data_IF_236490755342
#
_entry.id   IF_236490755342
#
_cell.length_a   1.000
_cell.length_b   1.000
_cell.length_c   1.000
_cell.angle_alpha   90.00
_cell.angle_beta   90.00
_cell.angle_gamma   90.00
#
_symmetry.space_group_name_H-M   'P 1'
#
loop_
_entity.id
_entity.type
_entity.pdbx_description
1 polymer ?
#
# COMPACT_ATOMS: atom_id res chain seq x y z
N UNK A 1 4.86 21.20 -70.20
CA UNK A 1 6.05 21.11 -68.86
C UNK A 1 4.77 19.95 -67.81
N UNK A 2 5.11 18.75 -67.86
CA UNK A 2 4.42 17.86 -66.81
C UNK A 2 5.42 17.24 -65.48
N UNK A 3 4.75 17.72 -64.79
CA UNK A 3 5.83 18.04 -63.22
C UNK A 3 5.15 16.59 -62.67
N UNK A 4 6.01 15.63 -62.70
CA UNK A 4 5.80 14.49 -61.48
C UNK A 4 6.49 14.65 -60.04
N UNK A 5 5.43 14.51 -59.44
CA UNK A 5 6.45 14.56 -57.83
C UNK A 5 7.17 13.58 -57.24
N UNK A 6 7.98 13.74 -56.90
CA UNK A 6 9.09 12.62 -56.26
C UNK A 6 8.69 11.93 -55.33
N UNK A 7 8.74 11.10 -55.48
CA UNK A 7 7.71 10.03 -54.17
C UNK A 7 9.54 9.87 -53.49
N UNK A 8 8.92 9.97 -52.11
CA UNK A 8 10.22 9.68 -50.83
C UNK A 8 10.18 8.50 -50.77
N UNK A 9 11.58 7.70 -50.62
CA UNK A 9 11.92 7.00 -50.62
C UNK A 9 11.36 6.03 -49.31
N UNK A 10 10.71 4.95 -49.16
CA UNK A 10 10.15 4.56 -47.50
C UNK A 10 11.88 4.52 -46.89
N UNK A 11 10.88 5.25 -45.64
CA UNK A 11 11.91 5.00 -44.75
C UNK A 11 12.25 3.43 -44.09
N UNK A 12 13.48 3.46 -43.91
CA UNK A 12 14.32 1.94 -43.50
C UNK A 12 13.17 1.57 -42.33
N UNK A 13 12.83 0.03 -42.48
CA UNK A 13 11.80 -0.67 -41.45
C UNK A 13 12.77 -0.87 -40.47
N UNK A 14 11.84 -0.61 -39.29
CA UNK A 14 12.90 -0.58 -38.06
C UNK A 14 13.19 -2.40 -37.86
N UNK A 15 14.44 -2.76 -37.90
CA UNK A 15 14.90 -3.78 -37.57
C UNK A 15 14.89 -4.06 -36.09
N UNK A 16 13.58 -4.85 -35.84
CA UNK A 16 13.32 -5.26 -34.43
C UNK A 16 14.41 -6.75 -34.58
N UNK A 17 15.49 -6.66 -35.00
CA UNK A 17 16.35 -7.91 -34.66
C UNK A 17 17.12 -7.94 -33.09
N UNK A 18 16.70 -8.24 -32.11
CA UNK A 18 16.98 -8.66 -30.52
C UNK A 18 16.10 -9.65 -30.13
N UNK A 19 16.70 -10.76 -29.05
CA UNK A 19 15.59 -11.50 -28.75
C UNK A 19 14.47 -10.62 -27.75
N UNK A 20 13.32 -10.88 -28.21
CA UNK A 20 12.17 -10.52 -27.32
C UNK A 20 12.75 -10.94 -25.91
N UNK A 21 12.44 -9.62 -25.16
CA UNK A 21 12.28 -9.48 -23.82
C UNK A 21 11.40 -10.68 -23.28
N UNK A 22 12.31 -11.81 -22.33
CA UNK A 22 11.20 -13.03 -21.97
C UNK A 22 9.91 -12.04 -21.07
N UNK A 23 8.83 -12.55 -21.48
CA UNK A 23 7.26 -12.12 -20.86
C UNK A 23 7.84 -11.90 -19.71
N UNK A 24 7.10 -11.40 -18.87
CA UNK A 24 7.39 -10.88 -17.69
C UNK A 24 7.05 -12.27 -16.75
N UNK A 25 7.72 -13.20 -15.98
CA UNK A 25 7.59 -14.02 -15.66
C UNK A 25 6.52 -14.24 -14.07
N UNK A 26 6.58 -13.17 -13.49
CA UNK A 26 5.39 -12.44 -12.03
C UNK A 26 4.75 -11.33 -12.45
N UNK A 27 3.49 -12.18 -12.52
CA UNK A 27 2.60 -10.68 -12.98
C UNK A 27 2.20 -10.54 -11.12
N UNK A 28 1.95 -8.87 -10.56
CA UNK A 28 2.21 -8.49 -9.67
C UNK A 28 0.21 -8.66 -9.29
N UNK A 29 -0.22 -9.63 -8.79
CA UNK A 29 -1.78 -9.87 -8.30
C UNK A 29 -1.82 -9.28 -7.47
N UNK A 30 -2.93 -7.44 -7.64
CA UNK A 30 -3.49 -7.00 -6.34
C UNK A 30 -4.46 -8.25 -5.61
N UNK A 31 -4.21 -8.27 -4.77
CA UNK A 31 -4.95 -8.70 -3.51
C UNK A 31 -5.74 -7.69 -3.10
N UNK A 32 -7.42 -8.14 -2.92
CA UNK A 32 -8.30 -7.21 -2.39
C UNK A 32 -8.48 -7.25 -0.95
N UNK A 33 -8.95 -5.51 -0.83
CA UNK A 33 -8.86 -5.27 1.09
C UNK A 33 -9.34 -6.06 2.06
N UNK A 34 -10.32 -7.06 1.72
CA UNK A 34 -10.62 -7.94 2.53
C UNK A 34 -10.11 -9.15 2.97
N UNK A 35 -8.98 -9.39 1.80
CA UNK A 35 -8.12 -10.61 1.63
C UNK A 35 -7.03 -10.07 2.14
N UNK A 36 -6.50 -8.74 2.25
CA UNK A 36 -5.32 -8.13 2.98
C UNK A 36 -5.39 -8.01 4.31
N UNK A 37 -6.72 -7.53 4.83
CA UNK A 37 -7.57 -7.72 5.82
C UNK A 37 -6.92 -9.20 7.04
N UNK A 38 -7.76 -10.17 6.31
CA UNK A 38 -7.52 -11.64 6.91
C UNK A 38 -6.37 -12.13 7.04
N UNK A 39 -5.19 -11.52 6.00
CA UNK A 39 -3.82 -12.14 6.23
C UNK A 39 -3.07 -11.47 7.37
N UNK A 40 -3.51 -9.95 7.50
CA UNK A 40 -2.96 -9.17 8.42
C UNK A 40 -3.63 -9.47 9.98
N UNK A 41 -4.90 -10.37 9.84
CA UNK A 41 -5.41 -11.01 11.22
C UNK A 41 -4.87 -12.18 11.85
N UNK A 42 -4.40 -13.21 10.74
CA UNK A 42 -3.63 -14.39 10.92
C UNK A 42 -2.15 -14.06 11.42
N UNK A 43 -1.77 -13.19 11.09
CA UNK A 43 -0.21 -12.78 11.09
C UNK A 43 -0.28 -12.12 12.50
N UNK A 44 -1.26 -11.70 12.73
CA UNK A 44 -1.29 -11.17 14.55
C UNK A 44 -1.55 -12.22 15.67
N UNK A 45 -2.23 -13.51 14.74
CA UNK A 45 -2.11 -14.56 15.61
C UNK A 45 -1.46 -15.96 15.62
N UNK A 46 -0.63 -15.54 14.52
CA UNK A 46 -0.31 -16.99 14.39
C UNK A 46 1.18 -16.29 13.63
N UNK A 47 1.64 -15.37 13.22
CA UNK A 47 2.82 -14.89 12.52
C UNK A 47 3.21 -15.39 11.16
N UNK A 48 3.98 -14.52 10.37
CA UNK A 48 4.87 -14.19 9.27
C UNK A 48 4.27 -15.86 8.21
N UNK A 49 4.99 -16.83 8.82
CA UNK A 49 5.39 -18.10 8.29
C UNK A 49 3.38 -18.78 7.82
N UNK A 50 3.17 -19.12 9.03
CA UNK A 50 1.43 -19.48 8.87
C UNK A 50 0.89 -18.80 8.09
N UNK A 51 0.65 -17.39 8.33
CA UNK A 51 -0.26 -16.22 7.23
C UNK A 51 0.11 -16.49 5.74
N UNK A 52 1.60 -17.09 5.41
CA UNK A 52 1.57 -17.11 4.38
C UNK A 52 1.18 -18.31 4.02
N UNK A 53 1.51 -19.84 4.38
CA UNK A 53 1.37 -21.08 4.02
C UNK A 53 -0.31 -20.67 3.72
N UNK A 54 -1.29 -20.52 4.96
CA UNK A 54 -2.75 -20.27 4.94
C UNK A 54 -3.32 -19.61 3.85
N UNK A 55 -2.85 -18.53 3.62
CA UNK A 55 -3.19 -17.77 2.73
C UNK A 55 -2.81 -17.63 1.22
N UNK A 56 -1.75 -18.36 0.80
CA UNK A 56 -0.90 -18.15 -0.38
C UNK A 56 -0.05 -19.61 -0.24
N UNK A 57 -0.97 -20.81 -0.48
CA UNK A 57 -0.28 -22.21 -0.48
C UNK A 57 0.52 -22.41 -1.60
N UNK A 58 0.14 -21.45 -2.86
CA UNK A 58 0.52 -22.01 -4.15
C UNK A 58 1.73 -21.09 -4.48
N UNK A 59 2.05 -20.44 -3.26
CA UNK A 59 3.42 -19.47 -3.75
C UNK A 59 4.36 -20.17 -2.96
N UNK A 60 5.59 -20.68 -3.96
CA UNK A 60 6.82 -20.75 -3.61
C UNK A 60 7.75 -20.82 -4.09
N UNK A 61 9.34 -20.02 -3.16
CA UNK A 61 10.49 -20.00 -3.82
C UNK A 61 10.21 -17.85 -3.66
N UNK A 62 10.96 -17.31 -4.54
CA UNK A 62 10.88 -15.67 -4.59
C UNK A 62 9.04 -15.34 -4.42
N UNK A 63 8.60 -15.52 -5.08
CA UNK A 63 7.17 -14.72 -5.52
C UNK A 63 6.85 -14.68 -3.55
N UNK A 64 7.24 -15.76 -2.17
CA UNK A 64 6.95 -15.77 -1.18
C UNK A 64 7.51 -14.55 -0.59
N UNK A 65 8.85 -14.31 -0.90
CA UNK A 65 9.39 -13.38 -0.15
C UNK A 65 8.87 -11.88 -0.52
N UNK A 66 8.56 -12.09 -2.12
CA UNK A 66 7.50 -10.56 -2.40
C UNK A 66 6.35 -10.20 -1.48
N UNK A 67 5.47 -11.47 -1.38
CA UNK A 67 4.45 -11.37 -0.54
C UNK A 67 4.94 -11.09 0.87
N UNK A 68 5.88 -11.29 1.53
CA UNK A 68 5.94 -11.30 2.73
C UNK A 68 6.30 -9.54 2.88
N UNK A 69 7.50 -9.24 1.73
CA UNK A 69 7.51 -7.54 1.95
C UNK A 69 6.38 -7.03 1.69
N UNK A 70 4.87 -7.37 1.32
CA UNK A 70 3.86 -6.45 0.83
C UNK A 70 3.02 -6.18 2.28
N UNK A 71 3.38 -7.83 2.76
CA UNK A 71 2.41 -7.89 4.35
C UNK A 71 3.00 -7.02 4.75
N UNK A 72 4.16 -6.99 5.37
CA UNK A 72 5.03 -5.66 6.06
C UNK A 72 4.64 -3.96 5.97
N UNK A 73 4.71 -3.96 4.24
CA UNK A 73 3.99 -2.48 4.06
C UNK A 73 2.37 -2.41 4.28
N UNK A 74 1.69 -3.20 4.22
CA UNK A 74 0.05 -3.17 4.99
C UNK A 74 0.07 -3.53 6.14
N UNK A 75 1.00 -3.79 7.18
CA UNK A 75 1.22 -3.31 8.54
C UNK A 75 1.47 -1.97 8.74
N UNK A 76 3.26 -1.74 8.11
CA UNK A 76 3.42 -0.40 8.28
C UNK A 76 1.72 0.38 7.99
N UNK A 77 0.87 0.67 7.08
CA UNK A 77 0.22 1.39 6.48
C UNK A 77 -1.33 1.02 7.75
N UNK A 78 -1.92 0.02 8.36
CA UNK A 78 -2.22 0.07 9.27
C UNK A 78 -2.08 0.12 10.36
N UNK A 79 -0.97 -0.07 10.99
CA UNK A 79 -0.36 1.69 11.84
C UNK A 79 -0.63 2.66 11.89
N UNK A 80 -0.06 3.24 10.70
CA UNK A 80 0.04 4.63 10.37
C UNK A 80 -1.68 5.16 10.19
N UNK A 81 -2.12 4.07 9.98
CA UNK A 81 -4.01 4.65 10.17
C UNK A 81 -4.57 4.01 11.44
N UNK A 82 -4.05 3.78 12.26
CA UNK A 82 -4.53 3.99 13.31
C UNK A 82 -4.02 4.58 14.48
N UNK A 83 -2.35 4.90 14.28
CA UNK A 83 -2.45 6.18 15.04
C UNK A 83 -2.62 7.60 14.40
N UNK A 84 -2.96 7.47 12.86
CA UNK A 84 -3.94 8.95 13.07
C UNK A 84 -5.35 8.82 13.51
N UNK A 85 -5.60 7.97 13.43
CA UNK A 85 -7.30 7.51 14.23
C UNK A 85 -7.38 7.98 15.63
N UNK A 86 -6.28 7.94 16.10
CA UNK A 86 -5.86 7.50 17.67
C UNK A 86 -5.42 9.38 18.11
N UNK A 87 -4.84 9.98 17.23
CA UNK A 87 -4.59 11.31 17.45
C UNK A 87 -5.80 12.37 17.18
N UNK A 88 -6.54 11.73 15.96
CA UNK A 88 -7.66 12.45 15.84
C UNK A 88 -8.69 12.49 17.15
N UNK A 89 -8.36 11.05 17.52
CA UNK A 89 -9.82 10.88 18.66
C UNK A 89 -9.18 11.59 19.62
N UNK A 90 -8.20 11.75 20.54
CA UNK A 90 -7.32 12.45 21.52
C UNK A 90 -7.60 14.12 20.93
N UNK A 91 -7.28 14.69 19.68
CA UNK A 91 -7.35 15.58 19.83
C UNK A 91 -9.06 16.18 19.40
N UNK A 92 -9.96 15.04 19.21
CA UNK A 92 -11.36 15.63 19.66
C UNK A 92 -11.54 15.85 20.60
N UNK A 93 -10.85 14.34 21.58
CA UNK A 93 -11.26 14.72 23.48
C UNK A 93 -10.55 15.54 23.99
N UNK A 94 -9.15 16.23 23.62
CA UNK A 94 -8.61 17.97 23.94
C UNK A 94 -9.75 19.05 23.88
N UNK A 95 -10.23 18.97 22.39
CA UNK A 95 -10.79 20.40 21.73
C UNK A 95 -12.45 20.22 22.84
N UNK A 96 -12.58 19.17 23.16
CA UNK A 96 -14.05 18.69 24.18
C UNK A 96 -14.12 19.80 25.23
N UNK A 97 -12.47 20.49 25.92
CA UNK A 97 -12.75 21.05 27.29
C UNK A 97 -13.86 22.43 26.83
N UNK A 98 -14.12 22.32 28.00
CA UNK A 98 -15.35 23.37 28.17
C UNK A 98 -14.37 24.82 28.75
N UNK A 99 -14.13 25.87 28.23
CA UNK A 99 -14.19 26.74 28.77
C UNK A 99 -13.03 27.53 29.85
N UNK A 100 -12.35 28.38 29.49
CA UNK A 100 -10.88 28.96 30.79
C UNK A 100 -12.16 29.92 31.51
N UNK A 101 -12.63 29.56 31.84
CA UNK A 101 -14.00 30.90 32.54
C UNK A 101 -14.45 30.45 34.29
N UNK A 102 -13.96 30.76 35.01
CA UNK A 102 -14.54 31.19 36.64
C UNK A 102 -14.61 29.81 37.62
N UNK A 103 -12.83 29.75 38.00
CA UNK A 103 -13.65 29.55 39.83
C UNK A 103 -12.59 30.44 40.70
N UNK A 104 -12.97 31.61 41.13
CA UNK A 104 -12.31 32.17 42.08
C UNK A 104 -12.70 31.28 43.06
N UNK A 105 -11.57 30.12 43.71
CA UNK A 105 -11.79 29.79 44.89
C UNK A 105 -11.40 30.67 45.60
N UNK A 106 -12.25 31.05 46.29
CA UNK A 106 -12.13 32.19 47.85
C UNK A 106 -11.44 31.21 48.82
N UNK A 107 -9.96 31.27 49.27
CA UNK A 107 -9.34 31.03 50.58
C UNK A 107 -10.30 31.67 51.75
N UNK A 108 -11.49 30.57 51.81
CA UNK A 108 -11.98 31.52 53.41
C UNK A 108 -12.05 30.03 54.06
N UNK A 109 -11.24 29.20 54.75
CA UNK A 109 -11.90 29.04 55.97
C UNK A 109 -10.29 28.84 57.02
N UNK A 110 -10.72 29.51 58.18
CA UNK A 110 -9.97 29.29 59.51
C UNK A 110 -8.36 29.55 59.87
#
# INVERSE_FOLDING_TARGET
MDVTPRARPPGRPRLKEGPKKPPKKFRNVNVSFKKKQAVIDCFDEMGMAAALLKHFPHLRGPPIDTTRKKVYTWLKQRAHRVVLIGVDLLHCHFADRPDRATKKVTFLHI
#
